data_IF_277412762678
#
_entry.id   IF_277412762678
#
_cell.length_a   1.000
_cell.length_b   1.000
_cell.length_c   1.000
_cell.angle_alpha   90.00
_cell.angle_beta   90.00
_cell.angle_gamma   90.00
#
_symmetry.space_group_name_H-M   'P 1'
#
loop_
_entity.id
_entity.type
_entity.pdbx_description
1 polymer ?
#
# COMPACT_ATOMS: atom_id res chain seq x y z
N UNK A 1 4.54 14.38 -3.97
CA UNK A 1 4.09 15.86 -3.13
C UNK A 1 4.56 15.86 -1.84
N UNK A 2 5.43 15.86 -0.98
CA UNK A 2 5.62 16.10 0.37
C UNK A 2 5.71 17.17 0.86
N UNK A 3 4.61 18.23 1.47
CA UNK A 3 4.59 19.23 2.44
C UNK A 3 6.24 19.48 3.17
N UNK A 4 6.85 20.19 2.98
CA UNK A 4 7.52 20.72 4.11
C UNK A 4 7.79 20.49 5.53
N UNK A 5 6.50 20.04 6.03
CA UNK A 5 6.19 19.62 7.70
C UNK A 5 5.71 18.30 7.29
N UNK A 6 6.39 17.20 6.89
CA UNK A 6 6.29 15.62 6.83
C UNK A 6 5.01 15.06 6.40
N UNK A 7 4.07 16.00 5.76
CA UNK A 7 2.80 15.47 5.27
C UNK A 7 2.74 14.69 3.99
N UNK A 8 2.36 13.83 3.54
CA UNK A 8 1.72 12.93 2.52
C UNK A 8 0.21 13.66 1.98
N UNK A 9 0.69 14.82 1.01
CA UNK A 9 -0.50 14.94 0.28
C UNK A 9 -1.46 13.33 0.08
N UNK A 10 -2.60 13.25 -0.69
CA UNK A 10 -3.26 12.54 -1.17
C UNK A 10 -2.73 11.71 -2.30
N UNK A 11 -1.90 10.15 -2.30
CA UNK A 11 -1.39 9.59 -3.27
C UNK A 11 -2.18 8.65 -3.59
N UNK A 12 -2.44 8.56 -5.01
CA UNK A 12 -3.71 7.53 -6.05
C UNK A 12 -2.25 6.58 -6.99
N UNK A 13 -1.92 5.86 -6.23
CA UNK A 13 -0.91 4.90 -7.17
C UNK A 13 -1.75 3.60 -7.81
N UNK A 14 -1.68 3.86 -8.93
CA UNK A 14 -2.30 3.00 -10.04
C UNK A 14 -0.97 1.97 -9.73
N UNK A 15 -1.03 0.39 -10.17
CA UNK A 15 -0.50 -0.39 -10.29
C UNK A 15 -1.15 -1.32 -11.16
N UNK A 16 -0.44 -2.06 -12.04
CA UNK A 16 -0.59 -3.06 -13.28
C UNK A 16 0.10 -4.21 -13.02
N UNK A 17 0.74 -4.55 -12.03
CA UNK A 17 1.41 -5.56 -11.74
C UNK A 17 1.97 -5.41 -10.20
N UNK A 18 2.39 -6.83 -9.12
CA UNK A 18 2.52 -7.16 -8.13
C UNK A 18 3.68 -8.37 -8.15
N UNK A 19 4.77 -8.36 -7.45
CA UNK A 19 5.18 -9.15 -6.52
C UNK A 19 5.17 -9.41 -5.23
N UNK A 20 5.04 -10.94 -4.70
CA UNK A 20 4.55 -11.21 -3.37
C UNK A 20 6.13 -11.88 -3.02
N UNK A 21 6.18 -11.34 -1.66
CA UNK A 21 7.02 -12.52 -1.12
C UNK A 21 6.59 -12.56 0.70
N UNK A 22 7.09 -14.15 0.84
CA UNK A 22 7.06 -14.91 1.87
C UNK A 22 7.95 -14.92 2.71
N UNK A 23 8.48 -14.46 3.95
CA UNK A 23 9.60 -14.44 4.71
C UNK A 23 10.60 -13.90 3.95
N UNK A 24 10.48 -12.78 3.01
CA UNK A 24 11.72 -12.62 2.17
C UNK A 24 12.15 -13.18 1.16
N UNK A 25 11.61 -14.20 0.74
CA UNK A 25 11.03 -14.95 -0.33
C UNK A 25 10.11 -14.36 -1.63
N UNK A 26 10.48 -14.23 -2.82
CA UNK A 26 9.75 -14.17 -3.86
C UNK A 26 8.70 -15.70 -4.00
N UNK A 27 7.36 -15.31 -4.15
CA UNK A 27 6.66 -16.22 -4.69
C UNK A 27 6.35 -16.37 -6.28
N UNK A 28 6.93 -17.50 -6.56
CA UNK A 28 6.49 -17.99 -7.73
C UNK A 28 5.45 -19.29 -7.82
N UNK A 29 4.58 -18.73 -9.26
CA UNK A 29 3.25 -19.62 -9.37
C UNK A 29 2.92 -19.42 -11.08
N UNK A 30 1.75 -20.43 -11.43
CA UNK A 30 1.52 -20.28 -12.68
C UNK A 30 1.34 -19.51 -13.14
N UNK A 31 0.70 -18.49 -12.10
CA UNK A 31 0.24 -16.91 -12.79
C UNK A 31 1.40 -16.28 -12.95
N UNK A 32 3.04 -16.55 -12.68
CA UNK A 32 3.82 -15.17 -12.29
C UNK A 32 5.04 -15.80 -13.38
N UNK A 33 6.00 -14.78 -13.91
CA UNK A 33 6.77 -14.87 -14.64
C UNK A 33 8.00 -15.33 -13.50
N UNK A 34 9.18 -15.65 -14.43
CA UNK A 34 10.47 -15.92 -13.41
C UNK A 34 10.83 -14.89 -12.67
N UNK A 35 10.18 -14.10 -12.24
CA UNK A 35 10.61 -12.96 -10.82
C UNK A 35 9.94 -13.11 -10.29
N UNK A 36 8.56 -13.85 -10.20
CA UNK A 36 7.65 -13.84 -9.74
C UNK A 36 6.38 -12.41 -9.48
N UNK A 37 6.88 -12.19 -10.81
CA UNK A 37 5.27 -10.95 -10.91
C UNK A 37 4.40 -11.04 -11.86
N UNK A 38 3.61 -10.90 -11.28
CA UNK A 38 2.14 -11.12 -11.39
C UNK A 38 1.23 -9.79 -12.39
N UNK A 39 1.51 -10.15 -13.80
CA UNK A 39 1.03 -8.94 -14.47
C UNK A 39 -0.49 -9.20 -15.24
N UNK A 40 -0.61 -7.76 -15.11
CA UNK A 40 -2.29 -7.64 -15.63
C UNK A 40 -3.27 -7.41 -14.46
N UNK A 41 -2.78 -7.70 -13.48
CA UNK A 41 -3.33 -7.61 -12.08
C UNK A 41 -3.31 -6.09 -11.36
N UNK A 42 -4.16 -5.50 -11.75
CA UNK A 42 -4.16 -4.23 -11.74
C UNK A 42 -4.75 -3.70 -10.06
N UNK A 43 -4.02 -2.86 -9.18
CA UNK A 43 -4.34 -2.42 -8.38
C UNK A 43 -4.33 -0.43 -7.89
N UNK A 44 -4.89 -0.91 -7.38
CA UNK A 44 -5.22 1.20 -6.60
C UNK A 44 -4.65 1.28 -5.33
N UNK A 45 -3.96 1.91 -5.24
CA UNK A 45 -3.05 1.92 -3.66
C UNK A 45 -3.51 3.67 -2.96
N UNK A 46 -4.59 3.82 -2.44
CA UNK A 46 -5.05 4.94 -2.15
C UNK A 46 -4.30 5.41 -0.35
N UNK A 47 -3.30 6.75 -0.40
CA UNK A 47 -3.14 7.18 1.09
C UNK A 47 -3.77 8.20 0.91
N UNK A 48 -4.20 8.63 2.14
CA UNK A 48 -5.28 10.03 2.12
C UNK A 48 -5.17 10.49 3.46
N UNK A 49 -5.06 11.98 3.68
CA UNK A 49 -5.52 11.93 5.47
C UNK A 49 -6.42 11.26 6.24
N UNK A 50 -6.44 10.92 7.46
CA UNK A 50 -7.04 9.78 8.31
C UNK A 50 -9.28 10.57 7.43
N UNK A 51 -9.87 9.40 7.31
CA UNK A 51 -11.03 9.78 7.07
C UNK A 51 -11.62 10.32 7.98
N UNK A 52 -11.67 9.42 9.04
CA UNK A 52 -11.99 9.61 10.54
C UNK A 52 -11.60 10.74 11.03
N UNK A 53 -11.27 11.98 10.65
CA UNK A 53 -10.81 13.08 11.02
C UNK A 53 -9.87 13.39 12.35
N UNK A 54 -9.11 12.41 12.45
CA UNK A 54 -7.93 11.95 13.25
C UNK A 54 -6.67 12.22 12.54
N UNK A 55 -5.47 11.78 13.50
CA UNK A 55 -4.21 11.64 13.40
C UNK A 55 -3.86 10.32 12.27
N UNK A 56 -2.70 10.96 11.43
CA UNK A 56 -2.10 10.22 10.05
C UNK A 56 -2.93 9.78 9.13
N UNK A 57 -2.92 8.87 8.32
CA UNK A 57 -3.25 8.56 7.29
C UNK A 57 -4.23 7.20 7.15
N UNK A 58 -5.46 7.15 6.26
CA UNK A 58 -5.73 5.95 5.54
C UNK A 58 -5.42 5.50 4.67
N UNK A 59 -5.32 4.22 4.53
CA UNK A 59 -4.44 3.35 3.00
C UNK A 59 -6.15 2.51 2.86
N UNK A 60 -5.78 2.75 1.52
CA UNK A 60 -6.58 1.37 1.21
C UNK A 60 -6.23 1.42 -0.21
N UNK A 61 -6.61 -0.46 -0.27
CA UNK A 61 -5.98 -1.25 -1.30
C UNK A 61 -7.56 -1.42 -2.32
N UNK A 62 -7.58 -0.77 -3.70
CA UNK A 62 -8.58 -1.70 -4.57
C UNK A 62 -7.90 -2.14 -5.62
N UNK A 63 -9.14 -3.66 -5.62
CA UNK A 63 -9.36 -3.98 -7.11
C UNK A 63 -9.53 -2.94 -8.58
N UNK A 64 -8.44 -3.15 -9.36
CA UNK A 64 -8.90 -2.51 -10.28
C UNK A 64 -9.23 -2.71 -11.78
N UNK A 65 -9.56 -4.49 -11.49
CA UNK A 65 -10.13 -4.97 -13.01
C UNK A 65 -11.90 -5.10 -12.96
N UNK A 66 -12.16 -4.79 -13.75
CA UNK A 66 -13.82 -4.75 -13.60
C UNK A 66 -14.02 -2.95 -14.21
N UNK A 67 -15.34 -2.86 -13.77
CA UNK A 67 -15.91 -1.51 -14.43
C UNK A 67 -15.74 -0.22 -13.30
N UNK A 68 -14.84 0.76 -13.49
CA UNK A 68 -15.07 2.05 -12.56
C UNK A 68 -14.79 3.23 -12.99
N UNK A 69 -15.55 4.20 -12.62
CA UNK A 69 -15.14 5.45 -13.10
C UNK A 69 -14.19 6.05 -12.38
N UNK A 70 -13.80 5.76 -10.73
CA UNK A 70 -12.71 6.48 -9.86
C UNK A 70 -12.26 5.97 -9.02
N UNK A 71 -12.05 4.72 -8.58
CA UNK A 71 -11.43 3.14 -7.94
C UNK A 71 -12.81 2.69 -6.73
N UNK A 72 -13.53 3.80 -6.73
CA UNK A 72 -14.91 3.20 -5.65
C UNK A 72 -15.25 1.95 -4.88
N UNK A 73 -16.04 1.17 -5.00
CA UNK A 73 -16.58 0.04 -4.76
C UNK A 73 -15.28 -1.22 -4.42
N UNK A 74 -15.08 -1.45 -5.29
CA UNK A 74 -14.04 -2.57 -5.78
C UNK A 74 -12.75 -3.12 -4.46
N UNK A 75 -13.14 -2.22 -3.30
CA UNK A 75 -12.34 -2.79 -1.82
C UNK A 75 -11.55 -4.06 -1.92
N UNK A 76 -10.24 -4.09 -2.31
CA UNK A 76 -9.87 -5.18 -1.83
C UNK A 76 -9.11 -5.82 -0.52
N UNK A 77 -8.56 -4.09 -0.02
CA UNK A 77 -8.00 -4.58 1.58
C UNK A 77 -9.18 -2.89 1.89
N UNK A 78 -10.08 -3.45 3.57
CA UNK A 78 -10.13 -2.57 4.37
C UNK A 78 -9.43 -1.42 4.59
N UNK A 79 -10.08 -0.26 4.73
CA UNK A 79 -9.33 0.91 4.80
C UNK A 79 -8.52 0.76 6.32
N UNK A 80 -7.43 1.24 6.22
CA UNK A 80 -6.44 0.71 7.80
C UNK A 80 -6.05 2.06 8.09
N UNK A 81 -6.01 2.69 9.19
CA UNK A 81 -5.09 4.30 10.07
C UNK A 81 -4.03 3.51 10.00
N UNK A 82 -3.33 4.40 9.44
CA UNK A 82 -1.46 4.02 9.61
C UNK A 82 -0.66 5.56 10.20
N UNK A 83 0.46 5.85 10.73
CA UNK A 83 1.49 7.09 10.77
C UNK A 83 2.47 6.71 10.11
N UNK A 84 3.43 7.99 9.62
CA UNK A 84 4.66 8.10 9.10
C UNK A 84 5.24 7.37 10.54
N UNK A 85 6.01 6.36 10.43
CA UNK A 85 7.09 6.43 11.44
C UNK A 85 8.59 6.44 10.76
N UNK A 86 9.05 6.59 9.59
CA UNK A 86 9.99 6.91 9.09
C UNK A 86 10.36 7.48 7.67
N UNK A 87 10.92 8.39 7.57
CA UNK A 87 11.26 9.03 6.06
C UNK A 87 12.41 9.63 5.95
N UNK A 88 12.78 9.09 4.77
CA UNK A 88 14.29 8.73 4.43
C UNK A 88 14.20 9.37 2.70
N UNK A 89 15.30 9.50 2.27
CA UNK A 89 15.10 10.69 0.69
C UNK A 89 14.43 9.74 -0.59
N UNK A 90 14.81 8.35 -0.12
CA UNK A 90 14.05 7.25 -0.91
C UNK A 90 13.15 6.64 -1.26
N UNK A 91 12.64 6.53 0.34
CA UNK A 91 11.25 5.97 0.94
C UNK A 91 10.87 6.85 2.47
N UNK A 92 9.26 6.41 2.21
CA UNK A 92 8.16 6.86 3.40
C UNK A 92 7.87 5.47 3.87
N UNK A 93 8.40 5.43 5.30
CA UNK A 93 7.36 4.00 6.32
C UNK A 93 6.28 4.69 6.84
N UNK A 94 5.07 3.69 6.65
CA UNK A 94 4.45 3.79 7.42
C UNK A 94 3.43 2.40 8.34
N UNK A 95 3.33 2.37 10.01
CA UNK A 95 2.61 1.60 10.28
C UNK A 95 1.47 1.54 10.58
N UNK A 96 0.61 0.76 10.45
CA UNK A 96 -0.52 0.80 11.20
C UNK A 96 -1.00 1.10 12.39
N UNK A 97 -2.07 1.41 12.73
CA UNK A 97 -2.59 1.93 14.74
C UNK A 97 -3.27 1.81 14.77
N UNK A 98 -4.16 1.53 16.22
CA UNK A 98 -5.52 1.01 16.25
C UNK A 98 -6.14 -0.24 16.05
N UNK A 99 -7.65 -0.26 15.60
CA UNK A 99 -7.97 -1.55 15.51
C UNK A 99 -9.22 -1.50 14.52
N UNK A 100 -9.99 -2.38 13.52
CA UNK A 100 -11.36 -2.58 12.75
C UNK A 100 -11.88 -2.70 14.87
N UNK A 101 -13.40 -2.62 13.51
CA UNK A 101 -14.68 -2.51 14.81
C UNK A 101 -14.33 -4.21 15.60
N UNK A 102 -13.92 -5.30 14.58
CA UNK A 102 -13.97 -6.65 15.49
C UNK A 102 -12.69 -7.05 16.48
N UNK A 103 -12.13 -6.04 16.45
CA UNK A 103 -10.76 -5.52 17.60
C UNK A 103 -9.67 -6.05 16.79
N UNK A 104 -9.31 -6.11 15.46
CA UNK A 104 -8.53 -6.65 14.29
C UNK A 104 -7.55 -5.58 15.00
N UNK A 105 -6.20 -5.60 15.09
CA UNK A 105 -5.15 -4.76 15.00
C UNK A 105 -4.47 -4.20 13.62
N UNK A 106 -4.67 -2.76 13.48
CA UNK A 106 -3.84 -2.34 12.26
C UNK A 106 -2.76 -2.10 12.20
N UNK A 107 -1.88 -2.62 13.44
CA UNK A 107 -0.41 -2.43 13.61
C UNK A 107 0.15 -3.94 13.14
N UNK A 108 -0.20 -4.59 12.90
CA UNK A 108 -0.01 -5.81 11.92
C UNK A 108 0.21 -5.39 10.13
N UNK A 109 0.03 -4.13 9.66
CA UNK A 109 -0.09 -3.90 8.38
C UNK A 109 1.04 -2.96 8.44
N UNK A 110 1.90 -2.53 7.54
CA UNK A 110 2.61 -1.32 7.14
C UNK A 110 2.96 -1.12 5.94
N UNK A 111 2.90 0.02 5.14
CA UNK A 111 3.33 0.66 4.06
C UNK A 111 4.43 1.81 3.30
N UNK A 112 5.07 0.97 2.82
CA UNK A 112 6.82 1.52 2.12
C UNK A 112 6.32 2.15 0.68
N UNK A 113 6.23 3.54 0.88
CA UNK A 113 6.00 4.30 -0.05
C UNK A 113 7.60 4.59 -0.58
N UNK A 114 8.08 4.19 -1.74
CA UNK A 114 9.12 4.33 -2.45
C UNK A 114 9.15 5.49 -3.66
N UNK A 115 10.10 6.27 -3.69
CA UNK A 115 10.35 7.89 -4.32
C UNK A 115 10.91 8.15 -4.85
N UNK A 116 11.34 8.82 -5.77
CA UNK A 116 12.79 9.67 -6.42
C UNK A 116 11.73 11.16 -6.76
N UNK A 117 12.47 11.74 -5.40
CA UNK A 117 12.23 13.25 -5.50
C UNK A 117 10.14 13.46 -5.42
N UNK A 118 9.72 13.91 -6.17
CA UNK A 118 8.19 13.76 -6.28
C UNK A 118 7.52 12.41 -6.86
N UNK A 119 8.17 11.34 -7.49
CA UNK A 119 7.72 10.38 -8.56
C UNK A 119 7.82 9.50 -7.55
N UNK A 120 6.44 8.26 -7.36
CA UNK A 120 6.16 7.17 -6.82
C UNK A 120 6.64 6.26 -7.47
N UNK A 121 7.95 5.29 -7.63
CA UNK A 121 8.13 4.40 -7.78
C UNK A 121 7.44 3.18 -8.01
N UNK A 122 6.76 3.06 -6.58
CA UNK A 122 6.18 1.46 -6.13
C UNK A 122 6.05 1.68 -4.65
N UNK A 123 4.86 0.97 -4.90
CA UNK A 123 4.62 0.62 -2.61
C UNK A 123 4.21 0.15 -2.26
N UNK A 124 5.17 -0.52 -1.03
CA UNK A 124 5.36 -2.15 -0.66
C UNK A 124 4.26 -1.97 0.28
N UNK A 125 3.14 -2.95 0.59
CA UNK A 125 2.76 -3.26 1.77
C UNK A 125 3.43 -4.36 2.25
N UNK A 126 3.22 -4.67 3.88
CA UNK A 126 3.50 -5.61 4.61
C UNK A 126 2.87 -5.83 5.43
N UNK A 127 2.46 -7.37 5.65
CA UNK A 127 1.67 -7.96 6.89
C UNK A 127 2.59 -8.87 7.73
N UNK A 128 3.09 -8.01 8.48
CA UNK A 128 3.97 -8.26 9.31
C UNK A 128 3.67 -9.70 10.56
N UNK A 129 2.58 -9.95 10.69
CA UNK A 129 2.34 -10.99 11.38
C UNK A 129 2.29 -12.35 10.67
N UNK A 130 2.22 -12.21 9.17
CA UNK A 130 2.29 -13.65 8.36
C UNK A 130 3.46 -13.50 7.64
N UNK A 131 4.67 -12.40 7.74
CA UNK A 131 5.73 -12.43 6.81
C UNK A 131 5.86 -12.63 5.67
N UNK A 132 4.42 -11.31 5.04
CA UNK A 132 3.84 -11.34 3.95
C UNK A 132 4.54 -10.08 3.02
N UNK A 133 4.92 -9.18 2.17
CA UNK A 133 5.02 -8.11 1.54
C UNK A 133 4.66 -8.45 0.09
N UNK A 134 3.65 -7.25 -0.32
CA UNK A 134 3.65 -7.16 -1.89
C UNK A 134 4.14 -6.01 -1.93
N UNK A 135 5.01 -6.15 -3.28
CA UNK A 135 5.27 -4.95 -4.16
C UNK A 135 4.19 -4.64 -5.10
N UNK A 136 4.35 -3.38 -5.11
CA UNK A 136 2.66 -2.92 -6.21
C UNK A 136 3.80 -2.24 -7.24
N UNK A 137 3.57 -2.39 -8.68
CA UNK A 137 4.59 -2.12 -9.89
C UNK A 137 3.84 -1.59 -10.81
N UNK A 138 4.16 -0.16 -11.09
CA UNK A 138 3.68 0.56 -12.51
C UNK A 138 3.32 -0.47 -14.03
#
# INVERSE_FOLDING_TARGET
>A
MTSPYGRLQKVMFPSTSHIRYENGHEVITPATDSSGRHVGCKRGVKIEPNIQGGDGYTITIYNMDGNHPDWGNNVQMAPKQMKIIKTEDNKTTLRGFGSDASGSSFADYGIVVFHSGNDIEKIRLQMLDRGIEIEYLK
#
